data_IF_327793350763
#
_entry.id   IF_327793350763
#
_cell.length_a   1.000
_cell.length_b   1.000
_cell.length_c   1.000
_cell.angle_alpha   90.00
_cell.angle_beta   90.00
_cell.angle_gamma   90.00
#
_symmetry.space_group_name_H-M   'P 1'
#
loop_
_entity.id
_entity.type
_entity.pdbx_description
1 polymer ?
#
# COMPACT_ATOMS: atom_id res chain seq x y z
N UNK A 1 6.48 11.17 -0.42
CA UNK A 1 7.11 10.18 -0.48
C UNK A 1 6.89 9.63 -2.02
N UNK A 2 5.20 9.50 -2.33
CA UNK A 2 4.93 8.97 -3.55
C UNK A 2 4.92 10.00 -4.52
N UNK A 3 4.89 11.14 -4.17
CA UNK A 3 5.05 12.43 -5.26
C UNK A 3 6.46 12.51 -5.49
N UNK A 4 7.45 12.17 -4.71
CA UNK A 4 8.76 12.31 -5.27
C UNK A 4 9.57 11.01 -6.04
N UNK A 5 8.43 9.71 -5.49
CA UNK A 5 8.65 8.79 -6.55
C UNK A 5 7.99 9.02 -7.47
N UNK A 6 7.22 9.72 -7.84
CA UNK A 6 6.50 10.01 -9.23
C UNK A 6 7.39 11.00 -9.89
N UNK A 7 7.99 12.09 -9.18
CA UNK A 7 9.46 12.59 -9.84
C UNK A 7 10.31 12.13 -10.03
N UNK A 8 10.57 11.28 -9.50
CA UNK A 8 12.13 10.35 -10.40
C UNK A 8 11.68 9.60 -11.52
N UNK A 9 10.15 8.89 -11.23
CA UNK A 9 9.74 8.74 -12.83
C UNK A 9 9.94 9.70 -13.89
N UNK A 10 9.35 10.33 -13.95
CA UNK A 10 9.06 11.34 -14.98
C UNK A 10 10.62 12.27 -15.15
N UNK A 11 11.41 12.22 -14.43
CA UNK A 11 12.79 13.35 -14.78
C UNK A 11 13.60 12.62 -15.71
N UNK A 12 13.72 10.54 -15.56
CA UNK A 12 14.08 10.18 -17.51
C UNK A 12 13.57 10.65 -18.03
N UNK A 13 12.39 10.23 -18.23
CA UNK A 13 11.40 11.03 -19.36
C UNK A 13 11.63 12.50 -19.94
N UNK A 14 11.38 13.14 -18.99
CA UNK A 14 11.83 14.75 -19.46
C UNK A 14 13.05 14.98 -20.12
N UNK A 15 14.41 14.34 -19.35
CA UNK A 15 15.33 14.42 -20.18
C UNK A 15 15.78 14.23 -21.27
N UNK A 16 14.92 12.75 -22.06
CA UNK A 16 15.13 12.54 -23.07
C UNK A 16 14.77 13.40 -24.41
N UNK A 17 13.33 13.89 -24.24
CA UNK A 17 12.69 15.14 -24.45
C UNK A 17 13.71 15.88 -24.94
N UNK A 18 14.45 16.61 -23.88
CA UNK A 18 15.32 17.87 -24.24
C UNK A 18 16.81 17.40 -24.64
N UNK A 19 16.90 16.37 -24.79
CA UNK A 19 18.26 15.52 -25.37
C UNK A 19 17.78 15.56 -26.97
N UNK A 20 16.51 15.29 -27.55
CA UNK A 20 16.34 14.80 -28.68
C UNK A 20 16.06 16.29 -29.66
N UNK A 21 15.53 17.37 -28.54
CA UNK A 21 15.50 18.56 -29.50
C UNK A 21 16.68 19.32 -29.41
N UNK A 22 17.79 19.39 -28.49
CA UNK A 22 18.85 19.72 -28.07
C UNK A 22 19.96 18.98 -29.08
N UNK A 23 19.88 17.81 -29.72
CA UNK A 23 20.87 17.31 -30.27
C UNK A 23 20.34 17.72 -32.32
N UNK A 24 18.96 18.00 -32.18
CA UNK A 24 18.29 18.21 -33.68
C UNK A 24 18.90 19.74 -33.80
N UNK A 25 18.57 20.51 -32.81
CA UNK A 25 18.70 22.20 -33.16
C UNK A 25 21.07 22.31 -33.25
N UNK A 26 21.39 21.38 -32.49
CA UNK A 26 22.54 21.44 -32.55
C UNK A 26 23.51 21.14 -34.09
N UNK A 27 22.87 19.89 -34.50
CA UNK A 27 22.70 19.17 -35.63
C UNK A 27 22.56 20.25 -36.69
N UNK A 28 21.41 20.98 -36.74
CA UNK A 28 20.97 21.76 -37.77
C UNK A 28 22.04 23.76 -37.87
N UNK A 29 22.61 23.42 -36.86
CA UNK A 29 23.56 24.61 -36.37
C UNK A 29 24.95 24.16 -37.11
N UNK A 30 25.14 23.33 -37.32
CA UNK A 30 26.72 22.59 -37.39
C UNK A 30 26.66 22.55 -39.16
N UNK A 31 25.27 21.73 -39.40
CA UNK A 31 24.73 22.07 -41.16
C UNK A 31 24.99 23.35 -41.42
N UNK A 32 24.67 24.54 -41.17
CA UNK A 32 24.43 26.03 -41.60
C UNK A 32 24.91 26.65 -40.31
N UNK A 33 25.34 27.82 -40.92
CA UNK A 33 25.03 29.16 -39.66
C UNK A 33 24.64 29.10 -38.78
N UNK A 34 25.43 29.39 -36.93
CA UNK A 34 24.83 29.19 -36.03
C UNK A 34 23.82 30.19 -35.74
N UNK A 35 22.58 30.38 -35.44
CA UNK A 35 21.94 31.68 -35.11
C UNK A 35 20.52 30.87 -34.57
N UNK A 36 19.29 31.99 -35.02
CA UNK A 36 18.34 31.73 -34.70
C UNK A 36 17.69 30.86 -35.48
N UNK A 37 17.80 31.45 -36.79
CA UNK A 37 17.40 30.70 -38.26
C UNK A 37 17.35 29.01 -38.18
N UNK A 38 18.43 28.34 -37.82
CA UNK A 38 19.18 27.25 -37.55
C UNK A 38 18.36 26.67 -36.48
N UNK A 39 18.64 27.08 -35.35
CA UNK A 39 17.30 26.01 -34.16
C UNK A 39 15.93 26.40 -34.48
N UNK A 40 15.64 27.45 -35.13
CA UNK A 40 13.99 27.27 -35.40
C UNK A 40 13.94 25.86 -36.30
N UNK A 41 14.75 25.89 -37.49
CA UNK A 41 14.73 24.48 -38.32
C UNK A 41 14.51 23.47 -37.42
N UNK A 42 15.65 22.93 -36.68
CA UNK A 42 16.10 21.91 -35.81
C UNK A 42 14.68 21.64 -35.02
N UNK A 43 14.28 22.78 -34.18
CA UNK A 43 13.03 22.60 -33.50
C UNK A 43 11.74 22.09 -34.12
N UNK A 44 11.66 22.68 -35.18
CA UNK A 44 10.44 22.49 -35.97
C UNK A 44 10.46 20.94 -36.77
N UNK A 45 11.89 20.48 -37.20
CA UNK A 45 12.51 19.22 -37.69
C UNK A 45 12.02 17.88 -36.50
N UNK A 46 11.76 18.50 -35.33
CA UNK A 46 11.05 17.05 -34.17
C UNK A 46 10.13 17.69 -33.59
N UNK A 47 9.12 18.52 -33.81
CA UNK A 47 8.40 19.47 -32.57
C UNK A 47 7.26 18.23 -32.73
N UNK A 48 6.63 17.51 -34.07
CA UNK A 48 5.45 17.05 -34.50
C UNK A 48 5.64 15.61 -33.61
N UNK A 49 6.94 14.60 -33.23
CA UNK A 49 7.06 13.62 -32.55
C UNK A 49 7.54 13.43 -31.33
N UNK A 50 8.08 14.26 -30.89
CA UNK A 50 7.94 15.07 -29.76
C UNK A 50 6.92 15.31 -29.07
N UNK A 51 5.98 16.05 -29.54
CA UNK A 51 4.69 16.51 -29.40
C UNK A 51 3.69 15.19 -28.68
N UNK A 52 3.61 14.42 -30.27
CA UNK A 52 3.21 13.38 -29.83
C UNK A 52 3.41 12.03 -29.24
N UNK A 53 4.87 11.93 -28.75
CA UNK A 53 5.40 10.97 -27.48
C UNK A 53 4.58 11.62 -26.30
N UNK A 54 5.16 12.93 -26.03
CA UNK A 54 4.48 13.57 -24.76
C UNK A 54 3.20 13.10 -24.33
N UNK A 55 2.42 13.35 -25.78
CA UNK A 55 0.80 13.94 -25.77
C UNK A 55 0.39 11.97 -24.96
N UNK A 56 1.46 10.96 -25.52
CA UNK A 56 0.99 9.65 -25.71
C UNK A 56 1.44 9.00 -24.24
N UNK A 57 2.37 9.49 -23.85
CA UNK A 57 2.61 8.99 -22.43
C UNK A 57 1.58 9.39 -21.61
N UNK A 58 1.34 10.96 -21.44
CA UNK A 58 0.24 12.10 -20.72
C UNK A 58 -0.75 10.75 -20.83
N UNK A 59 -1.74 10.60 -22.43
CA UNK A 59 -2.41 9.57 -22.36
C UNK A 59 -2.22 8.07 -21.61
N UNK A 60 -1.74 7.76 -21.63
CA UNK A 60 -1.54 6.52 -20.51
C UNK A 60 -1.31 6.63 -19.54
N UNK A 61 -0.97 7.32 -18.54
CA UNK A 61 -1.19 8.02 -17.29
C UNK A 61 -1.97 8.38 -17.03
N UNK A 62 -3.00 8.93 -17.86
CA UNK A 62 -4.79 9.33 -17.24
C UNK A 62 -5.54 8.60 -17.28
N UNK A 63 -5.45 6.98 -17.15
CA UNK A 63 -6.38 6.42 -17.09
C UNK A 63 -6.86 6.31 -15.17
N UNK A 64 -5.30 6.40 -14.79
CA UNK A 64 -5.23 6.04 -13.47
C UNK A 64 -5.23 6.96 -12.49
N UNK A 65 -6.13 8.42 -13.25
CA UNK A 65 -6.82 9.22 -12.27
C UNK A 65 -8.57 8.55 -12.00
N UNK A 66 -8.60 7.93 -12.55
CA UNK A 66 -9.71 7.21 -12.29
C UNK A 66 -10.26 6.16 -11.66
N UNK A 67 -8.55 5.52 -11.42
CA UNK A 67 -8.83 4.42 -9.75
C UNK A 67 -9.51 5.02 -8.93
N UNK A 68 -10.69 4.07 -8.35
CA UNK A 68 -11.30 4.51 -7.32
C UNK A 68 -10.86 3.18 -6.18
N UNK A 69 -10.95 3.52 -4.71
CA UNK A 69 -10.98 3.58 -3.63
C UNK A 69 -9.48 3.96 -2.91
N UNK A 70 -9.20 3.02 -2.24
CA UNK A 70 -7.63 2.74 -1.26
C UNK A 70 -6.41 2.81 -2.29
N UNK A 71 -6.22 2.51 -3.35
CA UNK A 71 -5.74 2.41 -4.41
C UNK A 71 -5.33 3.91 -5.11
N UNK A 72 -6.74 4.47 -5.99
CA UNK A 72 -6.90 5.74 -6.56
C UNK A 72 -6.40 6.78 -5.03
N UNK A 73 -6.52 6.77 -4.25
CA UNK A 73 -6.36 7.86 -3.18
C UNK A 73 -4.76 7.91 -3.01
N UNK A 74 -4.18 6.52 -3.10
CA UNK A 74 -2.88 6.45 -2.98
C UNK A 74 -1.85 6.69 -3.92
N UNK A 75 -2.35 5.99 -5.27
CA UNK A 75 -1.54 6.17 -6.61
C UNK A 75 -2.19 7.12 -7.54
N UNK A 76 -3.61 7.92 -7.20
CA UNK A 76 -4.02 9.30 -7.90
C UNK A 76 -2.74 10.44 -7.74
N UNK A 77 -2.14 10.61 -7.22
CA UNK A 77 -0.68 11.67 -7.18
C UNK A 77 -0.12 11.31 -8.05
N UNK A 78 0.56 10.29 -8.09
CA UNK A 78 1.52 10.25 -9.65
C UNK A 78 0.98 10.72 -10.95
N UNK A 79 0.00 10.09 -11.57
CA UNK A 79 -0.26 10.67 -13.19
C UNK A 79 -0.16 12.16 -12.55
N UNK A 80 -1.03 13.07 -11.60
CA UNK A 80 -1.13 14.44 -11.76
C UNK A 80 -0.07 15.17 -11.64
N UNK A 81 0.85 14.76 -11.21
CA UNK A 81 2.69 14.87 -11.12
C UNK A 81 2.77 15.36 -12.46
N UNK A 82 3.28 13.38 -13.08
CA UNK A 82 3.69 13.03 -14.16
C UNK A 82 3.36 14.27 -15.18
N UNK A 83 1.83 14.18 -15.33
CA UNK A 83 1.37 14.93 -16.74
C UNK A 83 1.35 16.78 -16.12
N UNK A 84 1.48 17.47 -14.92
CA UNK A 84 1.97 18.79 -14.88
C UNK A 84 3.32 18.81 -15.50
N UNK A 85 4.08 17.89 -15.12
CA UNK A 85 5.88 18.26 -15.07
C UNK A 85 5.93 18.08 -16.88
N UNK A 86 5.63 16.93 -17.67
CA UNK A 86 5.06 16.93 -19.04
C UNK A 86 4.98 17.99 -19.63
N UNK A 87 3.94 18.45 -19.16
CA UNK A 87 2.97 19.79 -19.72
C UNK A 87 4.35 21.04 -19.72
N UNK A 88 5.08 21.32 -18.51
CA UNK A 88 5.93 22.01 -18.34
C UNK A 88 7.27 21.63 -19.41
N UNK A 89 7.59 20.21 -19.50
CA UNK A 89 8.33 20.10 -19.90
C UNK A 89 8.65 20.33 -21.64
N UNK A 90 6.90 20.75 -22.26
CA UNK A 90 7.39 20.86 -23.76
C UNK A 90 7.59 22.23 -23.40
N UNK A 91 6.45 22.97 -22.67
CA UNK A 91 6.61 24.37 -23.01
C UNK A 91 8.30 24.49 -22.75
N UNK A 92 9.18 23.97 -21.91
CA UNK A 92 10.47 24.05 -21.62
C UNK A 92 11.40 24.09 -23.23
N UNK A 93 11.07 22.88 -23.66
CA UNK A 93 11.72 22.35 -24.74
C UNK A 93 11.63 22.98 -26.02
N UNK A 94 10.36 23.38 -26.48
CA UNK A 94 10.19 24.59 -26.97
C UNK A 94 10.50 25.90 -27.24
N UNK A 95 10.18 26.38 -25.79
CA UNK A 95 10.36 27.92 -25.92
C UNK A 95 11.68 28.01 -25.55
N UNK A 96 11.68 27.97 -23.98
CA UNK A 96 13.28 27.96 -23.13
C UNK A 96 14.50 27.26 -23.73
N UNK A 97 14.53 26.40 -24.08
CA UNK A 97 15.82 25.23 -24.70
C UNK A 97 16.46 26.16 -26.07
N UNK A 98 15.40 26.39 -27.24
CA UNK A 98 15.77 26.90 -27.85
C UNK A 98 16.44 28.04 -27.90
N UNK A 99 15.47 29.05 -27.19
CA UNK A 99 15.97 30.39 -26.67
C UNK A 99 17.67 30.54 -26.18
N UNK A 100 17.41 29.50 -25.07
CA UNK A 100 19.23 29.61 -24.85
C UNK A 100 20.39 29.26 -25.43
N UNK A 101 19.45 28.16 -26.88
CA UNK A 101 20.65 27.34 -27.90
C UNK A 101 20.88 28.45 -28.95
N UNK A 102 19.58 29.72 -28.95
CA UNK A 102 19.96 30.35 -30.20
C UNK A 102 20.94 31.09 -29.75
N UNK A 103 21.09 32.01 -28.70
CA UNK A 103 21.82 32.83 -28.29
C UNK A 103 23.48 32.65 -27.48
N UNK A 104 23.61 31.04 -27.65
CA UNK A 104 24.48 30.01 -26.49
C UNK A 104 25.65 30.66 -27.56
N UNK A 105 26.40 31.91 -27.31
CA UNK A 105 27.66 32.23 -28.07
C UNK A 105 28.58 31.03 -27.03
N UNK A 106 29.83 30.67 -27.72
CA UNK A 106 30.58 29.49 -26.90
C UNK A 106 30.95 30.10 -25.42
N UNK A 107 30.27 29.33 -24.88
CA UNK A 107 31.13 29.30 -22.98
C UNK A 107 32.07 28.70 -23.58
N UNK A 108 33.31 29.32 -23.20
CA UNK A 108 34.53 28.97 -23.12
C UNK A 108 34.80 28.25 -21.74
N UNK A 109 34.44 27.18 -21.92
CA UNK A 109 34.38 26.38 -20.41
C UNK A 109 36.15 26.07 -20.01
N UNK A 110 37.04 26.85 -20.84
CA UNK A 110 38.90 26.66 -20.26
C UNK A 110 38.96 25.50 -20.44
N UNK A 111 39.19 24.65 -18.71
CA UNK A 111 40.16 23.43 -18.94
C UNK A 111 38.98 22.21 -19.04
N UNK A 112 37.40 23.09 -18.87
CA UNK A 112 36.49 21.55 -18.88
C UNK A 112 36.19 21.31 -20.66
N UNK A 113 37.03 22.08 -21.64
CA UNK A 113 36.51 22.19 -22.94
C UNK A 113 37.31 20.66 -23.79
N UNK A 114 38.83 20.93 -22.82
CA UNK A 114 40.10 19.69 -22.95
C UNK A 114 39.39 18.48 -22.83
N UNK A 115 38.60 18.28 -21.57
CA UNK A 115 37.59 17.06 -21.13
C UNK A 115 36.71 16.79 -21.97
N UNK A 116 35.80 17.58 -22.23
CA UNK A 116 34.54 17.25 -23.12
C UNK A 116 34.92 16.80 -24.76
N UNK A 117 36.22 17.64 -25.26
CA UNK A 117 36.63 16.95 -26.60
C UNK A 117 37.32 15.74 -26.13
N UNK A 118 37.79 15.27 -25.11
CA UNK A 118 38.39 13.81 -24.88
C UNK A 118 37.33 12.60 -24.98
N UNK A 119 36.42 13.21 -23.68
CA UNK A 119 35.06 12.22 -23.92
C UNK A 119 34.24 11.96 -25.07
N UNK A 120 34.51 13.12 -25.86
CA UNK A 120 33.54 13.55 -27.73
C UNK A 120 34.22 12.28 -28.22
N UNK A 121 35.78 12.56 -28.11
CA UNK A 121 36.71 11.23 -29.27
C UNK A 121 36.78 9.73 -28.40
N UNK A 122 36.49 9.93 -27.32
CA UNK A 122 36.51 8.46 -27.29
C UNK A 122 34.89 8.09 -27.27
N UNK A 123 33.78 8.29 -27.28
CA UNK A 123 32.66 8.44 -27.57
C UNK A 123 32.04 7.93 -29.26
N UNK A 124 32.52 9.19 -30.03
CA UNK A 124 32.93 8.77 -31.03
C UNK A 124 33.78 7.55 -32.03
N UNK A 125 35.10 7.56 -31.25
CA UNK A 125 35.70 6.33 -31.52
C UNK A 125 35.23 4.71 -30.83
N UNK A 126 34.34 5.03 -30.27
CA UNK A 126 33.80 3.50 -29.79
C UNK A 126 32.63 3.61 -30.84
N UNK A 127 31.55 4.35 -31.16
CA UNK A 127 30.86 4.36 -32.14
C UNK A 127 31.35 3.76 -33.33
N UNK A 128 32.26 4.09 -33.77
CA UNK A 128 32.81 4.06 -35.35
C UNK A 128 33.72 2.72 -34.97
N UNK A 129 34.44 2.41 -34.06
CA UNK A 129 34.99 1.20 -34.22
C UNK A 129 34.63 -0.11 -33.41
N UNK A 130 33.28 0.52 -32.75
CA UNK A 130 32.85 -1.12 -31.82
C UNK A 130 31.31 -1.18 -32.12
N UNK A 131 30.66 -0.19 -32.41
CA UNK A 131 29.39 0.26 -31.95
C UNK A 131 28.57 -0.21 -33.29
N UNK A 132 28.96 0.61 -34.41
CA UNK A 132 29.07 0.68 -35.97
C UNK A 132 29.11 -1.40 -36.55
N UNK A 133 30.47 -1.91 -36.70
CA UNK A 133 30.66 -2.61 -37.00
C UNK A 133 29.87 -4.23 -36.60
N UNK A 134 29.58 -3.95 -35.12
CA UNK A 134 28.48 -4.98 -34.61
C UNK A 134 27.13 -4.82 -35.15
N UNK A 135 26.53 -3.92 -35.53
CA UNK A 135 25.58 -3.14 -35.77
C UNK A 135 24.89 -3.77 -36.88
N UNK A 136 26.15 -3.29 -37.77
CA UNK A 136 26.31 -4.16 -39.52
C UNK A 136 26.14 -5.58 -39.56
N UNK A 137 27.09 -6.34 -38.19
CA UNK A 137 26.94 -7.72 -38.52
C UNK A 137 26.08 -8.21 -38.22
N UNK A 138 25.29 -8.04 -36.87
CA UNK A 138 23.68 -8.05 -36.79
C UNK A 138 22.83 -7.86 -37.56
N UNK A 139 22.69 -6.25 -38.81
CA UNK A 139 22.03 -6.39 -39.59
C UNK A 139 21.75 -7.71 -40.59
N UNK A 140 23.00 -7.72 -41.30
CA UNK A 140 23.60 -8.62 -42.33
C UNK A 140 23.16 -10.26 -41.81
N UNK A 141 23.37 -10.62 -40.58
CA UNK A 141 23.02 -11.86 -40.01
C UNK A 141 21.67 -11.92 -39.11
N UNK A 142 20.99 -11.03 -39.87
CA UNK A 142 19.18 -10.88 -39.25
C UNK A 142 18.69 -12.51 -38.41
N UNK A 143 18.79 -13.46 -38.80
CA UNK A 143 18.04 -14.34 -38.61
C UNK A 143 18.90 -14.93 -37.63
N UNK A 144 20.07 -15.07 -37.33
CA UNK A 144 20.81 -15.25 -36.39
C UNK A 144 20.52 -14.15 -35.26
N UNK A 145 20.54 -12.99 -35.21
CA UNK A 145 20.13 -11.62 -34.38
C UNK A 145 18.86 -12.11 -34.00
N UNK A 146 17.54 -12.23 -34.76
CA UNK A 146 16.65 -12.83 -34.76
C UNK A 146 16.20 -14.07 -33.75
N UNK A 147 17.06 -14.47 -33.82
CA UNK A 147 16.67 -16.18 -32.95
C UNK A 147 17.84 -16.00 -31.74
N UNK A 148 18.90 -14.80 -31.31
CA UNK A 148 19.55 -14.61 -30.01
C UNK A 148 18.38 -13.82 -29.37
N UNK A 149 17.73 -13.31 -30.13
CA UNK A 149 16.47 -12.28 -29.22
C UNK A 149 15.32 -13.24 -28.79
N UNK A 150 14.62 -14.19 -29.72
CA UNK A 150 13.80 -15.22 -29.18
C UNK A 150 14.15 -16.09 -28.18
N UNK A 151 15.15 -16.63 -28.06
CA UNK A 151 16.19 -17.29 -27.36
C UNK A 151 16.51 -16.67 -25.80
N UNK A 152 16.98 -14.79 -25.54
CA UNK A 152 16.36 -14.48 -24.41
C UNK A 152 15.07 -13.86 -24.33
N UNK A 153 14.04 -14.15 -24.90
CA UNK A 153 12.63 -13.98 -24.43
C UNK A 153 12.42 -15.12 -24.05
N UNK A 154 13.19 -16.35 -24.64
CA UNK A 154 12.28 -17.72 -24.03
C UNK A 154 13.20 -17.98 -22.02
N UNK A 155 14.62 -17.49 -22.43
CA UNK A 155 15.12 -17.49 -21.28
C UNK A 155 14.34 -16.50 -19.82
N UNK A 156 14.48 -15.96 -20.62
CA UNK A 156 13.52 -14.69 -19.55
C UNK A 156 11.93 -15.58 -18.78
N UNK A 157 11.20 -15.74 -19.95
CA UNK A 157 9.63 -16.28 -20.16
C UNK A 157 10.28 -17.64 -18.80
N UNK A 158 11.23 -18.49 -18.97
CA UNK A 158 11.48 -19.74 -18.69
C UNK A 158 12.06 -19.44 -17.20
N UNK A 159 12.95 -18.25 -16.81
CA UNK A 159 13.12 -17.96 -15.50
C UNK A 159 11.19 -17.48 -14.45
N UNK A 160 10.48 -16.96 -15.07
CA UNK A 160 9.49 -16.52 -14.81
C UNK A 160 8.48 -18.14 -14.11
N UNK A 161 8.40 -18.37 -15.65
CA UNK A 161 7.39 -20.17 -15.24
C UNK A 161 8.93 -20.99 -14.24
N UNK A 162 9.74 -21.22 -14.13
CA UNK A 162 10.55 -21.77 -12.88
C UNK A 162 10.47 -21.37 -11.94
N UNK A 163 9.74 -19.72 -11.18
CA UNK A 163 9.53 -19.24 -10.28
C UNK A 163 11.14 -18.43 -9.91
N UNK A 164 12.31 -19.08 -10.29
CA UNK A 164 13.41 -18.02 -10.08
C UNK A 164 13.30 -16.69 -9.70
N UNK A 165 12.20 -16.00 -10.81
CA UNK A 165 12.13 -14.61 -10.42
C UNK A 165 10.61 -14.79 -10.07
N UNK A 166 10.46 -14.28 -8.62
CA UNK A 166 9.16 -14.50 -8.19
C UNK A 166 8.39 -12.90 -8.24
N UNK A 167 6.96 -13.00 -9.14
CA UNK A 167 6.05 -12.10 -9.07
C UNK A 167 6.21 -11.42 -7.59
N UNK A 168 6.25 -10.69 -7.56
CA UNK A 168 5.13 -9.55 -6.30
C UNK A 168 5.09 -8.50 -7.03
N UNK A 169 3.49 -8.52 -6.83
CA UNK A 169 2.79 -7.33 -7.50
C UNK A 169 2.71 -6.15 -6.97
N UNK A 170 3.03 -6.28 -5.48
CA UNK A 170 3.01 -4.64 -5.43
C UNK A 170 4.35 -5.70 -3.49
N UNK A 171 5.26 -5.02 -3.74
CA UNK A 171 6.57 -5.00 -2.36
C UNK A 171 5.52 -4.69 -1.08
N UNK A 172 5.75 -5.74 -0.31
CA UNK A 172 5.52 -5.64 1.40
C UNK A 172 5.89 -4.27 1.87
N UNK A 173 5.76 -2.86 2.04
CA UNK A 173 6.00 -2.23 2.88
C UNK A 173 6.05 -2.06 4.07
N UNK A 174 7.00 -2.18 4.39
CA UNK A 174 7.12 -2.67 5.88
C UNK A 174 6.74 -1.33 6.60
N UNK A 175 5.74 -1.54 8.10
CA UNK A 175 5.23 -0.29 8.68
C UNK A 175 6.32 -0.48 9.43
N UNK A 176 6.41 0.65 10.31
CA UNK A 176 7.02 1.27 11.68
C UNK A 176 6.17 0.88 12.62
N UNK A 177 4.69 -0.08 12.07
CA UNK A 177 4.10 -0.31 13.15
C UNK A 177 3.38 -2.19 13.37
N UNK A 178 3.28 -2.33 14.31
CA UNK A 178 2.66 -3.69 14.72
C UNK A 178 1.12 -3.66 15.15
N UNK A 179 0.14 -4.37 14.59
CA UNK A 179 -0.52 -4.22 15.19
C UNK A 179 -1.22 -6.14 15.33
N UNK A 180 -1.69 -5.71 16.81
CA UNK A 180 -2.63 -7.12 17.29
C UNK A 180 -4.10 -6.79 17.55
N UNK A 181 -4.62 -7.40 16.89
CA UNK A 181 -6.51 -7.24 16.77
C UNK A 181 -6.82 -8.89 17.94
N UNK A 182 -7.42 -8.53 19.02
CA UNK A 182 -8.14 -9.34 19.94
C UNK A 182 -9.85 -8.86 19.54
N UNK A 183 -10.34 -10.41 18.85
CA UNK A 183 -12.23 -10.56 19.49
C UNK A 183 -12.13 -11.44 19.62
N UNK A 184 -13.24 -11.22 20.82
CA UNK A 184 -14.17 -12.82 21.56
C UNK A 184 -15.19 -12.28 21.08
N UNK A 185 -15.55 -13.36 20.98
CA UNK A 185 -17.24 -13.63 21.09
C UNK A 185 -18.37 -12.69 21.80
N UNK A 186 -19.40 -12.07 21.16
CA UNK A 186 -20.02 -11.10 21.47
C UNK A 186 -20.62 -11.62 23.03
N UNK A 187 -20.45 -10.42 23.56
CA UNK A 187 -21.49 -10.80 25.39
C UNK A 187 -20.24 -11.37 26.19
N UNK A 188 -18.72 -11.42 25.79
CA UNK A 188 -17.68 -11.77 26.24
C UNK A 188 -17.44 -10.87 27.83
N UNK A 189 -17.21 -10.77 29.20
CA UNK A 189 -16.49 -9.87 29.88
C UNK A 189 -15.72 -8.85 29.77
N UNK A 190 -15.65 -8.18 29.85
CA UNK A 190 -14.55 -6.65 29.80
C UNK A 190 -13.02 -7.33 30.29
N UNK A 191 -13.12 -8.05 31.42
CA UNK A 191 -12.13 -8.57 32.26
C UNK A 191 -11.51 -9.78 31.57
N UNK A 192 -12.43 -10.45 30.59
CA UNK A 192 -11.73 -11.80 29.87
C UNK A 192 -10.98 -10.77 28.48
N UNK A 193 -11.70 -9.85 28.21
CA UNK A 193 -10.98 -9.44 27.36
C UNK A 193 -9.37 -8.41 27.66
N UNK A 194 -9.57 -8.07 28.82
CA UNK A 194 -8.34 -7.45 29.69
C UNK A 194 -6.97 -8.14 30.01
N UNK A 195 -7.05 -9.40 30.86
CA UNK A 195 -6.72 -10.26 30.99
C UNK A 195 -5.72 -10.75 29.47
N UNK A 196 -6.48 -10.97 28.46
CA UNK A 196 -5.75 -11.54 27.33
C UNK A 196 -5.19 -10.65 26.51
N UNK A 197 -5.98 -9.30 26.93
CA UNK A 197 -4.85 -8.33 25.92
C UNK A 197 -3.47 -7.74 26.79
N UNK A 198 -3.67 -8.23 28.35
CA UNK A 198 -2.32 -8.13 28.83
C UNK A 198 -1.12 -8.94 28.91
N UNK A 199 -1.43 -10.52 28.41
CA UNK A 199 -1.16 -11.42 28.00
C UNK A 199 -0.03 -11.05 26.82
N UNK A 200 -1.07 -10.53 26.00
CA UNK A 200 -0.38 -10.15 24.68
C UNK A 200 0.51 -9.15 24.58
N UNK A 201 0.45 -8.17 25.40
CA UNK A 201 1.12 -7.14 25.65
C UNK A 201 2.82 -7.48 26.42
N UNK A 202 2.34 -8.47 27.43
CA UNK A 202 3.28 -9.08 28.09
C UNK A 202 4.18 -10.13 27.43
N UNK A 203 3.73 -10.80 26.52
CA UNK A 203 4.51 -11.08 24.98
C UNK A 203 5.35 -10.18 24.35
N UNK A 204 4.58 -9.05 24.16
CA UNK A 204 5.36 -8.14 23.33
C UNK A 204 6.98 -7.52 24.20
N UNK A 205 6.33 -7.36 25.45
CA UNK A 205 7.51 -6.67 26.17
C UNK A 205 9.08 -8.04 26.50
N UNK A 206 8.49 -9.17 26.18
CA UNK A 206 9.62 -10.10 26.02
C UNK A 206 10.39 -10.27 24.97
N UNK A 207 9.61 -9.87 23.60
CA UNK A 207 9.86 -10.19 22.55
C UNK A 207 10.81 -8.67 22.16
N UNK A 208 10.86 -7.79 22.81
CA UNK A 208 11.52 -6.07 23.11
C UNK A 208 12.58 -6.51 23.65
N UNK A 209 12.83 -6.94 25.11
CA UNK A 209 13.99 -7.82 25.76
C UNK A 209 14.95 -8.93 25.12
N UNK A 210 14.18 -9.61 24.12
CA UNK A 210 14.74 -10.45 24.01
C UNK A 210 16.01 -9.79 22.14
N UNK A 211 15.55 -8.85 21.70
CA UNK A 211 15.72 -7.76 20.85
C UNK A 211 16.55 -7.14 21.44
N UNK A 212 17.63 -6.97 22.27
CA UNK A 212 18.33 -5.78 23.43
C UNK A 212 17.63 -4.28 23.98
N UNK A 213 15.86 -4.68 23.84
CA UNK A 213 15.12 -3.50 24.44
C UNK A 213 14.90 -2.25 23.17
N UNK A 214 15.56 -2.45 21.96
CA UNK A 214 16.11 -1.20 21.36
C UNK A 214 14.90 -1.51 20.27
N UNK A 215 14.06 -3.01 19.60
CA UNK A 215 13.20 -3.05 19.01
C UNK A 215 11.70 -1.63 18.73
N UNK A 216 11.14 -1.71 19.67
CA UNK A 216 10.01 -0.98 20.01
C UNK A 216 10.17 0.49 20.62
N UNK A 217 9.79 1.68 20.03
CA UNK A 217 9.38 2.81 20.80
C UNK A 217 8.60 2.99 21.86
N UNK A 218 7.18 2.24 21.12
CA UNK A 218 6.52 2.44 22.11
C UNK A 218 4.98 1.26 22.01
N UNK A 219 4.44 0.85 23.54
CA UNK A 219 3.31 -0.14 23.05
C UNK A 219 1.99 0.72 23.78
N UNK A 220 1.16 0.81 22.60
CA UNK A 220 -0.21 1.61 23.03
C UNK A 220 -1.43 0.35 23.25
N UNK A 221 -2.41 0.15 23.84
CA UNK A 221 -2.81 -0.77 23.73
C UNK A 221 -4.61 0.11 24.02
N UNK A 222 -5.60 -0.41 23.24
CA UNK A 222 -6.87 -0.50 23.65
C UNK A 222 -8.13 -1.71 23.84
N UNK A 223 -8.42 -1.26 24.79
CA UNK A 223 -9.31 -2.47 25.82
C UNK A 223 -10.73 -1.99 25.73
N UNK A 224 -11.85 -3.20 25.23
CA UNK A 224 -12.62 -2.71 25.33
C UNK A 224 -13.40 -1.46 24.25
N UNK A 225 -12.25 -1.93 23.54
CA UNK A 225 -12.41 -0.48 22.01
C UNK A 225 -11.65 -1.32 20.66
N UNK A 226 -11.61 -0.85 19.03
CA UNK A 226 -11.28 -0.99 18.37
C UNK A 226 -10.68 0.57 17.63
N UNK A 227 -9.80 1.09 17.62
CA UNK A 227 -9.30 2.38 16.81
C UNK A 227 -9.12 1.53 15.81
N UNK A 228 -10.23 1.78 14.60
CA UNK A 228 -10.17 1.60 13.42
C UNK A 228 -9.37 3.04 12.90
N UNK A 229 -7.41 2.61 12.92
CA UNK A 229 -7.00 3.76 12.13
C UNK A 229 -7.12 3.66 10.40
N UNK A 230 -8.21 4.53 10.07
CA UNK A 230 -8.70 4.35 9.10
C UNK A 230 -7.58 4.66 8.10
N UNK A 231 -7.06 2.63 7.35
CA UNK A 231 -6.02 3.04 6.13
C UNK A 231 -6.84 4.16 5.40
N UNK A 232 -6.19 5.43 4.65
CA UNK A 232 -6.01 6.53 4.19
C UNK A 232 -6.60 7.35 4.59
N UNK A 233 -5.99 8.38 3.63
CA UNK A 233 -6.61 9.80 4.03
C UNK A 233 -8.60 10.18 3.76
N UNK A 234 -9.14 10.54 4.95
CA UNK A 234 -10.26 10.67 4.60
C UNK A 234 -11.38 9.27 5.35
N UNK A 235 -10.79 8.29 5.92
CA UNK A 235 -10.75 7.39 6.87
C UNK A 235 -11.06 7.79 7.98
N UNK A 236 -12.90 8.41 8.87
CA UNK A 236 -12.94 8.52 9.86
C UNK A 236 -12.36 7.65 10.91
N UNK A 237 -11.83 8.44 12.01
CA UNK A 237 -11.24 7.36 13.13
C UNK A 237 -12.85 7.14 13.48
N UNK A 238 -13.35 5.93 13.60
CA UNK A 238 -14.85 5.84 14.12
C UNK A 238 -13.74 4.58 15.48
N UNK A 239 -13.75 4.82 16.41
CA UNK A 239 -13.61 4.20 18.07
C UNK A 239 -14.90 3.18 18.03
N UNK A 240 -15.04 1.99 17.97
CA UNK A 240 -15.83 1.37 18.38
C UNK A 240 -15.38 0.77 19.44
N UNK A 241 -16.60 1.04 20.58
CA UNK A 241 -16.41 0.20 22.16
C UNK A 241 -16.89 -0.75 21.95
N UNK A 242 -16.79 -1.72 22.88
CA UNK A 242 -17.21 -3.02 22.58
C UNK A 242 -16.09 -3.84 23.50
N UNK A 243 -17.08 -4.28 24.46
CA UNK A 243 -15.80 -4.80 26.01
C UNK A 243 -15.14 -6.45 25.44
N UNK A 244 -15.74 -7.08 24.15
CA UNK A 244 -15.09 -8.29 23.82
C UNK A 244 -14.01 -8.21 22.97
N UNK A 245 -13.54 -6.77 22.44
CA UNK A 245 -12.25 -6.40 21.61
C UNK A 245 -11.39 -5.75 21.62
N UNK A 246 -10.14 -5.85 21.50
CA UNK A 246 -8.85 -5.33 21.69
C UNK A 246 -7.89 -4.95 20.82
N UNK A 247 -7.08 -4.11 20.48
CA UNK A 247 -5.99 -3.53 20.01
C UNK A 247 -4.81 -3.11 20.50
N UNK A 248 -3.94 -4.24 20.40
CA UNK A 248 -2.85 -3.33 20.52
C UNK A 248 -1.68 -2.71 19.32
N UNK A 249 -1.08 -1.67 19.59
CA UNK A 249 -0.13 -1.18 18.39
C UNK A 249 1.23 -1.33 18.76
N UNK A 250 2.21 -1.98 18.24
CA UNK A 250 3.28 -1.52 18.75
C UNK A 250 4.46 -0.38 17.75
N UNK A 251 4.29 0.59 18.09
CA UNK A 251 5.00 1.03 17.29
C UNK A 251 6.73 0.58 17.25
N UNK A 252 7.66 0.94 15.94
CA UNK A 252 8.76 0.17 16.09
C UNK A 252 9.71 1.77 15.92
N UNK A 253 10.88 1.06 16.39
CA UNK A 253 12.03 1.83 16.24
C UNK A 253 12.14 2.08 14.76
N UNK A 254 12.89 3.60 14.44
CA UNK A 254 13.48 3.34 12.86
C UNK A 254 14.64 2.83 12.86
N UNK A 255 14.82 2.56 11.09
CA UNK A 255 16.15 1.74 10.38
C UNK A 255 17.19 3.27 10.17
N UNK A 256 18.10 3.07 11.00
CA UNK A 256 18.70 1.62 11.36
C UNK A 256 18.80 1.59 12.90
N UNK A 257 18.39 1.82 13.67
CA UNK A 257 18.46 1.57 14.85
C UNK A 257 18.02 -0.21 15.36
N UNK A 258 16.97 -0.78 14.57
CA UNK A 258 16.52 -2.32 14.69
C UNK A 258 17.26 -2.66 13.59
N UNK A 259 17.52 -3.98 13.82
CA UNK A 259 18.23 -4.62 13.19
C UNK A 259 17.59 -6.20 12.57
N UNK A 260 15.82 -6.13 12.77
CA UNK A 260 15.03 -7.10 12.46
C UNK A 260 14.01 -6.11 11.83
N UNK A 261 13.57 -7.02 10.41
CA UNK A 261 12.32 -6.12 9.86
C UNK A 261 10.89 -6.41 10.67
N UNK A 262 10.20 -5.57 10.25
CA UNK A 262 8.81 -5.85 10.89
C UNK A 262 7.90 -6.55 10.96
N UNK A 263 7.88 -7.23 9.77
CA UNK A 263 7.16 -9.11 9.88
C UNK A 263 7.97 -10.00 10.19
N UNK A 264 9.49 -9.96 10.69
CA UNK A 264 10.14 -10.65 11.72
C UNK A 264 9.87 -10.75 13.00
N UNK A 265 9.71 -9.57 13.72
CA UNK A 265 8.88 -8.93 15.20
C UNK A 265 7.65 -9.23 15.27
N UNK A 266 6.99 -9.35 14.07
CA UNK A 266 5.41 -9.85 13.92
C UNK A 266 5.46 -11.33 14.19
N UNK A 267 6.21 -12.14 13.15
CA UNK A 267 6.49 -13.30 13.39
C UNK A 267 6.93 -14.15 15.55
N UNK A 268 7.80 -12.91 15.66
CA UNK A 268 8.43 -13.75 16.94
C UNK A 268 7.12 -12.63 18.58
N UNK A 269 6.68 -12.26 18.01
CA UNK A 269 5.50 -11.66 18.90
C UNK A 269 4.42 -12.77 19.16
N UNK A 270 3.43 -13.02 17.43
CA UNK A 270 3.11 -14.35 17.54
C UNK A 270 3.19 -15.01 17.95
N UNK A 271 4.26 -15.74 18.25
CA UNK A 271 4.70 -16.98 18.58
C UNK A 271 5.17 -16.68 20.59
N UNK A 272 5.57 -15.88 20.55
CA UNK A 272 5.35 -15.34 22.42
C UNK A 272 4.04 -15.39 22.98
N UNK A 273 3.35 -14.58 22.28
CA UNK A 273 1.77 -14.97 22.34
C UNK A 273 1.19 -15.81 22.94
N UNK A 274 1.55 -17.04 21.81
CA UNK A 274 0.74 -18.47 22.07
C UNK A 274 -0.68 -18.41 21.62
N UNK A 275 -1.39 -19.49 21.79
CA UNK A 275 -2.41 -19.65 21.65
C UNK A 275 -3.27 -19.29 23.04
N UNK A 276 -4.66 -18.46 22.69
CA UNK A 276 -5.56 -17.33 23.59
C UNK A 276 -6.47 -18.78 23.28
N UNK A 277 -7.17 -19.25 24.53
CA UNK A 277 -8.15 -20.13 24.48
C UNK A 277 -9.50 -19.32 24.21
N UNK A 278 -10.65 -19.07 23.69
CA UNK A 278 -12.03 -18.86 23.97
C UNK A 278 -12.30 -17.65 22.49
N UNK A 279 -11.24 -17.21 21.51
CA UNK A 279 -11.12 -16.24 20.95
C UNK A 279 -11.89 -16.93 19.55
N UNK A 280 -12.40 -15.44 19.45
CA UNK A 280 -13.11 -15.88 18.19
C UNK A 280 -11.70 -15.19 16.83
N UNK A 281 -11.28 -14.58 17.12
CA UNK A 281 -10.33 -14.24 16.20
C UNK A 281 -8.60 -13.59 16.88
N UNK A 282 -7.75 -13.27 16.54
CA UNK A 282 -6.61 -13.35 16.90
C UNK A 282 -5.37 -13.03 16.08
N UNK A 283 -5.25 -11.76 15.47
CA UNK A 283 -4.61 -11.29 13.81
C UNK A 283 -3.46 -10.77 14.68
N UNK A 284 -2.22 -10.94 14.04
CA UNK A 284 -0.97 -9.70 13.50
C UNK A 284 -0.85 -9.62 12.37
N UNK A 285 -0.77 -8.53 12.15
CA UNK A 285 -0.11 -7.50 10.91
C UNK A 285 0.69 -6.43 10.96
N UNK A 286 1.59 -6.60 10.34
CA UNK A 286 3.01 -5.36 10.22
C UNK A 286 2.55 -4.54 9.03
N UNK A 287 1.92 -4.76 8.11
CA UNK A 287 1.51 -3.94 6.67
C UNK A 287 1.28 -2.35 6.61
N UNK A 288 2.06 -1.61 6.00
CA UNK A 288 1.68 -0.51 5.64
C UNK A 288 0.13 -0.31 5.37
N UNK A 289 -0.60 -0.62 5.04
CA UNK A 289 -1.65 -0.39 3.71
C UNK A 289 -2.71 -0.74 4.41
N UNK A 290 -2.67 -2.03 5.02
CA UNK A 290 -3.68 -2.64 5.91
C UNK A 290 -4.59 -3.55 4.46
N UNK A 291 -4.31 -3.65 3.74
CA UNK A 291 -4.99 -4.28 2.50
C UNK A 291 -5.51 -5.60 2.77
N UNK A 292 -6.60 -5.72 3.59
CA UNK A 292 -6.99 -7.15 3.72
C UNK A 292 -5.94 -7.87 4.18
N UNK A 293 -6.99 -9.25 3.76
CA UNK A 293 -6.30 -10.53 3.76
C UNK A 293 -5.83 -11.06 2.61
N UNK A 294 -4.36 -11.51 2.31
CA UNK A 294 -3.28 -11.82 1.24
C UNK A 294 -4.38 -12.44 0.37
N UNK A 295 -5.42 -13.60 0.69
CA UNK A 295 -6.70 -14.18 0.09
C UNK A 295 -7.72 -14.46 0.73
N UNK A 296 -8.77 -13.67 -0.17
CA UNK A 296 -10.14 -13.85 -0.03
C UNK A 296 -11.03 -14.40 -0.86
N UNK A 297 -11.74 -15.40 0.10
CA UNK A 297 -12.82 -16.11 -1.16
C UNK A 297 -14.29 -16.04 -0.50
N UNK A 298 -15.29 -15.53 -1.47
CA UNK A 298 -16.40 -15.90 -1.47
C UNK A 298 -17.21 -16.46 -1.72
N UNK A 299 -17.86 -17.34 -0.67
CA UNK A 299 -18.61 -18.59 -0.61
C UNK A 299 -20.09 -17.86 -0.68
N UNK A 300 -21.30 -18.53 -1.64
CA UNK A 300 -22.23 -18.34 -1.37
C UNK A 300 -22.84 -19.64 -1.84
N UNK A 301 -23.96 -19.91 -0.90
CA UNK A 301 -24.78 -21.12 -1.35
C UNK A 301 -26.25 -20.97 -1.08
N UNK A 302 -27.35 -20.81 -1.48
CA UNK A 302 -29.11 -21.02 -0.48
C UNK A 302 -29.21 -21.89 0.65
N UNK A 303 -28.38 -22.93 1.16
CA UNK A 303 -28.60 -22.72 2.27
C UNK A 303 -27.25 -23.26 3.42
N UNK A 304 -27.70 -22.75 4.34
CA UNK A 304 -26.49 -21.66 5.42
C UNK A 304 -25.71 -23.65 5.89
N UNK A 305 -26.41 -24.63 6.36
CA UNK A 305 -25.58 -25.50 6.71
C UNK A 305 -24.99 -26.18 5.66
N UNK A 306 -25.03 -26.04 4.36
CA UNK A 306 -24.29 -26.36 3.05
C UNK A 306 -22.83 -25.46 3.14
N UNK A 307 -23.32 -23.95 3.47
CA UNK A 307 -22.32 -23.03 3.45
C UNK A 307 -21.15 -23.05 4.62
N UNK A 308 -21.71 -23.24 5.99
CA UNK A 308 -20.94 -23.63 7.03
C UNK A 308 -19.59 -24.74 6.85
N UNK A 309 -20.46 -26.04 6.68
CA UNK A 309 -19.71 -27.18 6.00
C UNK A 309 -18.40 -26.47 5.50
N UNK A 310 -19.02 -26.25 4.25
CA UNK A 310 -18.26 -26.11 3.06
C UNK A 310 -16.89 -24.98 3.60
N UNK A 311 -17.21 -23.79 4.41
CA UNK A 311 -16.48 -23.06 5.34
C UNK A 311 -15.19 -23.76 5.74
N UNK A 312 -16.09 -24.56 6.65
CA UNK A 312 -15.15 -25.16 7.77
C UNK A 312 -14.19 -25.76 7.57
N UNK A 313 -14.64 -26.73 5.98
CA UNK A 313 -13.56 -27.65 5.43
C UNK A 313 -12.62 -27.15 4.42
N UNK A 314 -12.91 -25.69 3.94
CA UNK A 314 -11.80 -24.87 3.59
C UNK A 314 -11.10 -24.30 4.43
N UNK A 315 -11.39 -23.58 5.94
CA UNK A 315 -10.40 -23.25 6.67
C UNK A 315 -9.65 -24.50 7.39
N UNK A 316 -9.68 -25.75 7.51
CA UNK A 316 -9.23 -27.05 7.72
C UNK A 316 -7.95 -27.37 6.74
N UNK A 317 -8.27 -27.22 5.53
CA UNK A 317 -7.38 -27.74 4.41
C UNK A 317 -6.34 -26.46 4.33
N UNK A 318 -6.49 -25.18 4.67
CA UNK A 318 -5.54 -24.02 4.73
C UNK A 318 -4.98 -24.06 6.01
N UNK A 319 -5.80 -24.72 6.76
CA UNK A 319 -4.86 -24.22 8.24
C UNK A 319 -3.57 -25.48 7.98
N UNK A 320 -3.72 -26.70 7.30
CA UNK A 320 -2.59 -27.51 6.87
C UNK A 320 -1.24 -27.12 5.80
N UNK A 321 -1.96 -26.05 4.98
CA UNK A 321 -0.26 -25.39 4.44
C UNK A 321 0.42 -24.81 5.05
N UNK A 322 1.57 -24.70 4.76
CA UNK A 322 2.40 -23.92 5.50
C UNK A 322 2.63 -22.26 4.85
N UNK A 323 2.63 -21.46 6.35
CA UNK A 323 2.68 -20.27 5.46
C UNK A 323 1.22 -19.59 5.34
N UNK A 324 0.00 -20.34 5.91
CA UNK A 324 -1.14 -20.37 6.32
C UNK A 324 -1.33 -19.62 7.66
N UNK A 325 -2.12 -18.29 7.64
CA UNK A 325 -1.75 -18.24 9.44
C UNK A 325 -3.05 -16.94 9.27
N UNK A 326 -3.92 -17.03 10.72
CA UNK A 326 -5.13 -15.96 11.06
C UNK A 326 -6.16 -16.58 10.29
N UNK A 327 -6.47 -17.09 9.66
CA UNK A 327 -8.07 -18.02 8.90
C UNK A 327 -9.02 -17.42 9.39
N UNK A 328 -9.54 -16.65 9.10
CA UNK A 328 -10.95 -16.32 9.43
C UNK A 328 -11.72 -16.63 8.13
N UNK A 329 -13.04 -15.99 8.91
CA UNK A 329 -14.21 -15.99 7.97
C UNK A 329 -15.36 -14.67 8.69
N UNK A 330 -16.08 -14.33 7.71
CA UNK A 330 -16.84 -13.09 7.96
C UNK A 330 -18.25 -13.52 8.89
N UNK A 331 -18.34 -14.79 9.07
CA UNK A 331 -19.44 -14.70 9.58
C UNK A 331 -19.86 -14.75 11.49
N UNK A 332 -20.58 -14.19 11.57
CA UNK A 332 -21.13 -14.04 12.85
C UNK A 332 -21.86 -14.58 13.54
N UNK A 333 -22.49 -15.41 14.20
CA UNK A 333 -23.69 -15.91 15.11
C UNK A 333 -24.50 -14.83 15.09
N UNK A 334 -24.31 -13.76 15.56
CA UNK A 334 -24.51 -12.24 16.78
C UNK A 334 -24.96 -12.95 17.95
N UNK A 335 -26.11 -12.23 18.78
CA UNK A 335 -26.49 -12.28 19.97
C UNK A 335 -27.45 -13.28 20.02
N UNK A 336 -27.84 -14.19 20.53
CA UNK A 336 -29.35 -15.30 20.95
C UNK A 336 -30.15 -13.46 21.15
N UNK A 337 -31.05 -14.07 20.69
CA UNK A 337 -32.02 -12.58 20.25
C UNK A 337 -33.28 -13.66 20.72
N UNK A 338 -34.47 -12.61 21.99
CA UNK A 338 -35.32 -13.72 22.54
C UNK A 338 -36.22 -12.58 22.12
N UNK A 339 -37.42 -13.51 21.14
CA UNK A 339 -38.33 -12.46 20.46
C UNK A 339 -39.94 -12.59 21.73
N UNK A 340 -40.25 -12.03 22.36
CA UNK A 340 -41.30 -11.78 23.06
C UNK A 340 -42.40 -11.19 22.80
N UNK A 341 -43.45 -12.49 23.10
CA UNK A 341 -45.08 -12.56 22.46
C UNK A 341 -45.52 -12.35 24.21
N UNK A 342 -46.87 -11.74 24.07
CA UNK A 342 -47.67 -11.66 24.76
C UNK A 342 -48.65 -12.95 25.13
N UNK A 343 -49.26 -13.79 26.17
CA UNK A 343 -49.73 -14.36 25.97
C UNK A 343 -51.29 -14.26 26.45
N UNK A 344 -52.47 -14.87 25.72
CA UNK A 344 -53.92 -13.44 25.87
C UNK A 344 -54.15 -13.34 27.35
N UNK A 345 -53.65 -14.15 28.19
CA UNK A 345 -53.49 -13.58 29.63
C UNK A 345 -52.77 -12.39 30.22
N UNK A 346 -51.69 -12.06 29.41
CA UNK A 346 -50.87 -11.37 29.56
C UNK A 346 -51.98 -9.79 28.95
N UNK A 347 -52.02 -9.87 27.77
CA UNK A 347 -53.00 -9.00 27.14
C UNK A 347 -54.33 -8.49 27.84
N UNK A 348 -55.18 -9.82 28.39
CA UNK A 348 -56.16 -9.55 29.17
C UNK A 348 -55.86 -8.60 30.34
N UNK A 349 -54.85 -8.41 30.95
CA UNK A 349 -54.47 -8.07 32.12
C UNK A 349 -53.78 -6.51 32.11
N UNK A 350 -53.91 -6.56 30.85
CA UNK A 350 -53.41 -5.15 30.22
C UNK A 350 -52.09 -4.77 29.80
N UNK A 351 -50.87 -5.55 29.90
CA UNK A 351 -49.25 -5.44 29.72
C UNK A 351 -49.53 -5.03 27.81
N UNK A 352 -48.40 -4.52 27.65
CA UNK A 352 -47.80 -4.11 26.67
C UNK A 352 -46.80 -4.72 26.44
N UNK A 353 -46.19 -5.42 25.63
CA UNK A 353 -44.50 -5.51 25.11
C UNK A 353 -43.67 -4.80 25.49
N UNK A 354 -43.83 -3.37 25.47
CA UNK A 354 -43.02 -2.62 25.85
C UNK A 354 -42.62 -2.64 27.30
N UNK A 355 -43.54 -3.15 28.13
CA UNK A 355 -43.28 -2.91 29.51
C UNK A 355 -42.64 -4.29 29.86
N UNK A 356 -42.87 -5.36 29.33
CA UNK A 356 -42.04 -6.54 29.44
C UNK A 356 -40.72 -6.22 29.45
N UNK A 357 -40.07 -5.74 28.08
CA UNK A 357 -39.03 -5.57 27.55
C UNK A 357 -38.40 -4.81 28.37
N UNK A 358 -38.95 -3.37 29.31
CA UNK A 358 -38.27 -2.92 29.90
C UNK A 358 -38.00 -3.04 30.75
N UNK A 359 -38.65 -4.28 31.60
CA UNK A 359 -38.47 -5.06 32.77
C UNK A 359 -37.43 -5.63 32.71
N UNK A 360 -37.43 -6.51 31.58
CA UNK A 360 -36.31 -7.43 31.25
C UNK A 360 -35.13 -6.60 31.47
N UNK A 361 -35.08 -5.62 30.00
CA UNK A 361 -34.00 -4.97 30.32
C UNK A 361 -33.41 -4.64 31.39
N UNK A 362 -33.81 -3.43 32.30
CA UNK A 362 -33.94 -3.17 33.78
C UNK A 362 -33.16 -4.24 34.59
N UNK A 363 -33.66 -5.54 34.62
CA UNK A 363 -33.23 -6.98 35.12
C UNK A 363 -31.87 -7.20 34.73
N UNK A 364 -31.65 -7.52 33.44
CA UNK A 364 -30.43 -7.99 33.17
C UNK A 364 -29.27 -6.84 32.65
N UNK A 365 -29.33 -5.74 31.93
CA UNK A 365 -28.67 -4.49 31.54
C UNK A 365 -28.76 -3.62 33.04
N UNK A 366 -29.78 -3.48 33.50
CA UNK A 366 -29.70 -2.73 34.60
C UNK A 366 -30.09 -1.05 34.14
N UNK A 367 -30.67 -0.23 34.39
CA UNK A 367 -30.73 1.04 34.23
C UNK A 367 -29.91 1.98 34.56
N UNK A 368 -29.37 3.13 33.97
CA UNK A 368 -28.48 4.19 34.23
C UNK A 368 -29.25 5.13 35.20
N UNK A 369 -29.27 5.13 36.67
CA UNK A 369 -29.31 6.40 37.59
C UNK A 369 -29.02 7.09 37.71
N UNK A 370 -27.45 7.70 37.41
CA UNK A 370 -27.06 9.06 37.29
C UNK A 370 -25.85 9.03 36.84
N UNK A 371 -25.06 9.95 36.31
CA UNK A 371 -24.08 10.25 35.16
C UNK A 371 -23.20 11.18 35.70
N UNK A 372 -21.80 10.78 36.23
CA UNK A 372 -20.99 11.98 36.88
C UNK A 372 -20.12 12.00 36.22
N UNK A 373 -19.32 13.72 35.59
CA UNK A 373 -18.08 13.49 35.12
C UNK A 373 -17.47 13.91 36.32
N UNK A 374 -16.07 12.65 36.39
CA UNK A 374 -14.97 13.05 37.15
C UNK A 374 -13.62 12.97 36.36
N UNK A 375 -13.31 14.25 36.69
CA UNK A 375 -11.77 14.58 35.95
C UNK A 375 -12.52 14.70 34.50
N UNK A 376 -11.80 14.07 33.52
CA UNK A 376 -11.79 13.17 31.80
C UNK A 376 -12.40 12.29 31.64
N UNK A 377 -12.91 11.67 32.74
CA UNK A 377 -13.87 10.48 32.54
C UNK A 377 -15.06 10.41 32.94
N UNK A 378 -16.20 10.26 32.25
CA UNK A 378 -17.63 10.14 32.48
C UNK A 378 -17.83 8.69 33.49
N UNK A 379 -18.58 8.49 34.55
CA UNK A 379 -19.03 7.39 35.43
C UNK A 379 -20.26 7.51 35.13
N UNK A 380 -20.47 6.00 35.31
CA UNK A 380 -21.79 5.72 34.54
C UNK A 380 -22.74 4.80 36.03
N UNK A 381 -23.63 5.10 36.72
CA UNK A 381 -23.85 4.71 38.14
C UNK A 381 -25.14 3.51 37.39
N UNK A 382 -25.11 2.22 37.15
CA UNK A 382 -25.87 1.68 36.88
C UNK A 382 -26.83 0.57 37.98
N UNK A 383 -28.09 0.50 37.97
CA UNK A 383 -28.53 -0.32 38.65
C UNK A 383 -29.07 -1.01 38.18
N UNK A 384 -28.75 -2.88 38.46
CA UNK A 384 -29.91 -3.89 38.08
C UNK A 384 -29.94 -5.11 39.64
N UNK A 385 -30.63 -5.51 39.19
CA UNK A 385 -30.95 -6.65 40.04
C UNK A 385 -29.98 -7.72 40.08
N UNK A 386 -29.67 -8.56 41.26
CA UNK A 386 -28.81 -9.43 41.20
C UNK A 386 -29.20 -10.34 40.54
#
# INVERSE_FOLDING_TARGET
MISLFALIIVLGIVVDDAVVVGENIITEQERSEPGTAATLRGVRGVFGPVTIGVLTTMAAFAPLLFVTGTFGQILGSVPIVVIIVLCMSLLEVFFILPSHLAHGSAWSLGPLKSFQQSVGRKVMAFRDRVFLPRVARAVQRRYFTLLCGICMLVVAAAMFASGAVRFIFFPDLESNTIRASLNFPVGTPFRTTEIAANRIIEAAYRVNEDNDGTAFKAISATIGGTSRAGGGPGGGSGMTTASHVSSIIITLQDEPARTLSAGALERQWRKATGEISGVESLSFRSDYFGMGAAVEFRLAHQDDETLYAAVDELKARYAQLPGFYDIQDTFNLGKRQFDIELTPAGEAAGLLPSDIARQLRNNFFGQEVQRIQRGRNELKVMVRYR
#
